data_IF_309807748335
#
_entry.id   IF_309807748335
#
_cell.length_a   1.000
_cell.length_b   1.000
_cell.length_c   1.000
_cell.angle_alpha   90.00
_cell.angle_beta   90.00
_cell.angle_gamma   90.00
#
_symmetry.space_group_name_H-M   'P 1'
#
loop_
_entity.id
_entity.type
_entity.pdbx_description
1 polymer ?
#
# COMPACT_ATOMS: atom_id res chain seq x y z
N UNK A 1 -7.60 -16.27 -2.98
CA UNK A 1 -9.02 -16.61 -3.12
C UNK A 1 -9.42 -15.66 -4.21
N UNK A 2 -10.00 -16.17 -5.13
CA UNK A 2 -10.44 -15.83 -6.20
C UNK A 2 -12.18 -15.19 -6.26
N UNK A 3 -12.38 -14.00 -6.40
CA UNK A 3 -13.51 -13.01 -6.20
C UNK A 3 -14.17 -14.06 -7.56
N UNK A 4 -15.47 -14.29 -7.32
CA UNK A 4 -16.30 -15.06 -8.25
C UNK A 4 -16.35 -13.73 -9.05
N UNK A 5 -16.58 -14.10 -10.75
CA UNK A 5 -16.89 -13.22 -12.09
C UNK A 5 -15.90 -12.37 -11.77
N UNK A 6 -14.51 -11.89 -11.04
CA UNK A 6 -13.65 -11.28 -11.03
C UNK A 6 -12.47 -11.67 -12.36
N UNK A 7 -11.83 -11.74 -13.26
CA UNK A 7 -10.51 -11.83 -13.69
C UNK A 7 -9.62 -11.02 -12.81
N UNK A 8 -8.41 -12.89 -12.67
CA UNK A 8 -7.32 -12.55 -12.05
C UNK A 8 -6.00 -12.25 -13.11
N UNK A 9 -5.00 -11.24 -12.83
CA UNK A 9 -4.41 -11.76 -13.26
C UNK A 9 -2.91 -12.46 -12.70
N UNK A 10 -2.13 -13.26 -13.12
CA UNK A 10 -1.44 -14.49 -12.86
C UNK A 10 -0.38 -14.04 -12.33
N UNK A 11 -0.30 -13.34 -11.10
CA UNK A 11 0.81 -12.26 -10.81
C UNK A 11 2.34 -13.41 -10.33
N UNK A 12 1.88 -14.63 -10.07
CA UNK A 12 2.88 -15.76 -9.76
C UNK A 12 3.44 -16.22 -10.99
N UNK A 13 2.72 -16.24 -12.15
CA UNK A 13 3.51 -16.29 -13.57
C UNK A 13 4.51 -15.81 -14.29
N UNK A 14 5.96 -16.70 -14.17
CA UNK A 14 6.69 -16.26 -14.85
C UNK A 14 6.70 -16.26 -16.48
N UNK A 15 5.58 -16.80 -17.02
CA UNK A 15 5.45 -16.91 -18.60
C UNK A 15 5.24 -15.44 -19.46
N UNK A 16 5.93 -15.32 -20.26
CA UNK A 16 5.87 -14.12 -21.14
C UNK A 16 4.78 -14.27 -21.91
N UNK A 17 3.81 -13.05 -22.02
CA UNK A 17 2.95 -12.36 -22.76
C UNK A 17 3.24 -11.77 -23.59
N UNK A 18 2.61 -11.32 -24.95
CA UNK A 18 2.39 -10.18 -25.60
C UNK A 18 1.91 -9.44 -24.97
N UNK A 19 1.94 -8.01 -25.69
CA UNK A 19 0.53 -6.85 -25.35
C UNK A 19 -0.49 -6.89 -25.94
N UNK A 20 -1.69 -6.82 -25.37
CA UNK A 20 -3.04 -6.80 -25.79
C UNK A 20 -2.97 -5.97 -27.17
N UNK A 21 -3.42 -6.77 -28.05
CA UNK A 21 -3.49 -6.14 -29.31
C UNK A 21 -4.44 -4.31 -29.16
N UNK A 22 -5.24 -4.51 -28.62
CA UNK A 22 -6.47 -3.07 -27.72
C UNK A 22 -5.51 -2.13 -27.83
N UNK A 23 -4.33 -2.52 -26.79
CA UNK A 23 -3.57 -1.30 -26.53
C UNK A 23 -2.75 -0.90 -27.38
N UNK A 24 -1.83 -1.93 -28.13
CA UNK A 24 -0.89 -1.31 -29.48
C UNK A 24 -1.56 -0.96 -30.27
N UNK A 25 -2.92 -0.82 -30.49
CA UNK A 25 -4.09 -0.12 -31.47
C UNK A 25 -4.32 0.82 -30.77
N UNK A 26 -4.17 1.46 -29.72
CA UNK A 26 -4.68 2.44 -28.57
C UNK A 26 -3.39 3.84 -28.98
N UNK A 27 -1.96 3.05 -28.24
CA UNK A 27 -1.05 3.63 -29.02
C UNK A 27 -0.82 4.26 -30.15
N UNK A 28 -0.51 3.20 -31.36
CA UNK A 28 -0.57 3.67 -32.53
C UNK A 28 -1.92 5.14 -32.76
N UNK A 29 -2.88 4.84 -32.29
CA UNK A 29 -3.55 6.16 -32.87
C UNK A 29 -3.26 7.09 -32.42
N UNK A 30 -2.93 6.86 -30.68
CA UNK A 30 -2.31 8.25 -29.93
C UNK A 30 -0.80 9.09 -30.30
N UNK A 31 -0.15 8.00 -31.47
CA UNK A 31 0.74 8.37 -31.95
C UNK A 31 2.53 7.87 -31.15
N UNK A 32 2.38 6.95 -30.28
CA UNK A 32 2.90 6.95 -29.03
C UNK A 32 3.43 5.76 -28.80
N UNK A 33 3.35 4.79 -29.85
CA UNK A 33 3.27 3.32 -30.11
C UNK A 33 4.94 3.30 -29.69
N UNK A 34 6.07 4.21 -30.24
CA UNK A 34 7.43 3.89 -30.72
C UNK A 34 8.03 3.91 -29.57
N UNK A 35 7.34 5.08 -28.71
CA UNK A 35 8.03 5.53 -27.74
C UNK A 35 7.73 4.95 -26.11
N UNK A 36 6.70 4.00 -26.01
CA UNK A 36 5.99 2.83 -25.32
C UNK A 36 7.19 1.72 -25.91
N UNK A 37 6.94 1.20 -27.08
CA UNK A 37 7.85 0.13 -26.97
C UNK A 37 9.24 0.67 -26.23
N UNK A 38 9.89 1.40 -27.01
CA UNK A 38 11.36 1.74 -26.39
C UNK A 38 11.41 1.57 -24.91
N UNK A 39 10.48 2.39 -24.30
CA UNK A 39 10.68 2.02 -22.80
C UNK A 39 10.48 0.92 -22.48
N UNK A 40 9.69 0.26 -22.68
CA UNK A 40 9.22 -1.15 -22.32
C UNK A 40 10.49 -2.17 -22.38
N UNK A 41 11.00 -1.73 -23.80
CA UNK A 41 12.59 -2.37 -24.07
C UNK A 41 14.09 -2.31 -23.47
N UNK A 42 13.42 -0.92 -22.96
CA UNK A 42 15.20 -0.25 -21.94
C UNK A 42 14.50 -1.44 -20.71
N UNK A 43 13.63 -1.03 -20.19
CA UNK A 43 12.78 -1.45 -19.10
C UNK A 43 13.57 -3.24 -18.79
N UNK A 44 13.30 -3.66 -19.49
CA UNK A 44 13.02 -5.39 -19.88
C UNK A 44 14.79 -5.42 -19.95
N UNK A 45 15.30 -5.30 -20.95
CA UNK A 45 16.99 -5.15 -21.19
C UNK A 45 17.91 -4.51 -19.43
N UNK A 46 16.95 -3.45 -19.13
CA UNK A 46 17.95 -3.10 -17.39
C UNK A 46 17.59 -4.24 -16.23
N UNK A 47 16.36 -4.71 -15.87
CA UNK A 47 15.89 -5.35 -15.15
C UNK A 47 16.61 -7.13 -15.36
N UNK A 48 16.51 -7.07 -16.68
CA UNK A 48 16.43 -8.80 -16.90
C UNK A 48 15.21 -9.94 -16.54
N UNK A 49 14.26 -8.57 -16.24
CA UNK A 49 12.76 -9.87 -15.92
C UNK A 49 11.93 -10.26 -17.50
N UNK A 50 11.80 -11.28 -17.16
CA UNK A 50 10.38 -12.05 -18.26
C UNK A 50 9.43 -11.05 -18.67
N UNK A 51 9.00 -10.56 -19.78
CA UNK A 51 8.08 -10.00 -19.99
C UNK A 51 6.68 -10.60 -19.85
N UNK A 52 6.77 -11.10 -18.68
CA UNK A 52 5.28 -11.60 -17.71
C UNK A 52 4.45 -10.58 -16.82
N UNK A 53 3.29 -10.63 -16.77
CA UNK A 53 2.29 -9.83 -16.54
C UNK A 53 2.77 -8.96 -15.36
N UNK A 54 3.26 -9.07 -14.57
CA UNK A 54 3.24 -8.65 -13.73
C UNK A 54 4.46 -7.39 -13.49
N UNK A 55 5.50 -7.70 -14.23
CA UNK A 55 7.06 -7.14 -15.09
C UNK A 55 6.12 -5.36 -15.22
N UNK A 56 4.93 -5.76 -16.54
CA UNK A 56 4.31 -4.80 -17.22
C UNK A 56 3.78 -3.90 -16.48
N UNK A 57 3.10 -4.41 -14.97
CA UNK A 57 2.33 -3.67 -14.33
C UNK A 57 3.73 -2.61 -13.58
N UNK A 58 4.78 -3.51 -12.78
CA UNK A 58 5.39 -2.79 -12.17
C UNK A 58 5.95 -1.83 -13.05
N UNK A 59 6.46 -1.99 -14.56
CA UNK A 59 6.82 -0.82 -15.44
C UNK A 59 6.19 0.25 -15.48
N UNK A 60 4.82 0.26 -15.29
CA UNK A 60 3.87 1.44 -15.69
C UNK A 60 3.62 1.98 -13.84
N UNK A 61 3.49 1.34 -13.52
CA UNK A 61 3.69 2.16 -11.65
C UNK A 61 4.81 2.92 -12.05
N UNK A 62 6.19 2.11 -11.80
CA UNK A 62 7.21 3.23 -11.83
C UNK A 62 7.68 4.52 -13.07
N UNK A 63 6.71 4.27 -13.89
CA UNK A 63 6.75 5.60 -15.05
C UNK A 63 6.04 6.50 -14.25
N UNK A 64 4.59 6.52 -13.58
CA UNK A 64 4.42 7.62 -12.73
C UNK A 64 5.51 8.03 -11.75
N UNK A 65 6.47 7.03 -11.06
CA UNK A 65 7.62 7.55 -10.36
C UNK A 65 8.12 8.38 -11.14
N UNK A 66 9.10 8.08 -12.11
CA UNK A 66 10.13 8.97 -12.98
C UNK A 66 9.51 10.28 -13.70
N UNK A 67 8.15 10.08 -13.96
CA UNK A 67 7.74 10.95 -14.89
C UNK A 67 7.25 12.29 -13.86
N UNK A 68 6.35 11.81 -12.67
CA UNK A 68 5.89 12.90 -11.35
C UNK A 68 6.44 12.92 -10.50
N UNK A 69 7.43 12.33 -9.80
CA UNK A 69 8.37 11.76 -8.26
C UNK A 69 7.59 11.43 -7.18
N UNK A 70 6.05 10.68 -7.65
CA UNK A 70 5.29 10.12 -6.42
C UNK A 70 6.24 9.37 -5.48
N UNK A 71 6.53 9.71 -4.36
CA UNK A 71 7.26 9.10 -3.53
C UNK A 71 6.62 8.16 -2.55
N UNK A 72 5.17 8.09 -2.60
CA UNK A 72 4.99 6.69 -2.09
C UNK A 72 3.95 5.97 -2.65
N UNK A 73 3.45 4.62 -2.67
CA UNK A 73 2.46 3.78 -2.75
C UNK A 73 1.33 3.08 -1.44
N UNK A 74 0.03 3.18 -1.20
CA UNK A 74 -0.59 2.85 -0.87
C UNK A 74 -0.66 1.60 -1.70
N UNK A 75 -0.45 0.07 -1.20
CA UNK A 75 -1.06 -1.24 -1.97
C UNK A 75 -2.53 -1.65 -1.31
N UNK A 76 -3.39 -2.13 -2.45
CA UNK A 76 -4.31 -2.55 -1.98
C UNK A 76 -4.45 -4.23 -1.96
N UNK A 77 -5.42 -4.96 -1.06
CA UNK A 77 -5.41 -6.69 -1.36
C UNK A 77 -3.94 -6.85 -1.31
N UNK A 78 -2.78 -6.53 -0.51
CA UNK A 78 -1.57 -7.69 -0.98
C UNK A 78 -1.21 -8.69 -0.91
N UNK A 79 -2.20 -9.39 0.36
CA UNK A 79 -2.15 -10.96 0.67
C UNK A 79 -2.66 -11.79 -0.50
N UNK A 80 -3.05 -11.38 -1.50
CA UNK A 80 -3.72 -11.70 -2.58
C UNK A 80 -2.71 -11.94 -3.54
N UNK A 81 -2.03 -11.42 -3.76
CA UNK A 81 -0.39 -11.08 -4.21
C UNK A 81 0.72 -12.09 -3.65
N UNK A 82 1.41 -12.89 -4.80
CA UNK A 82 2.66 -13.31 -4.04
C UNK A 82 3.81 -12.37 -3.83
N UNK A 83 4.78 -12.53 -2.14
CA UNK A 83 5.37 -12.10 -1.69
C UNK A 83 6.35 -11.50 -2.63
N UNK A 84 7.00 -12.27 -3.30
CA UNK A 84 8.74 -11.98 -3.63
C UNK A 84 7.59 -10.87 -5.35
N UNK A 85 6.54 -10.49 -5.50
CA UNK A 85 6.09 -9.47 -6.63
C UNK A 85 6.58 -7.98 -5.43
N UNK A 86 5.97 -7.84 -4.31
CA UNK A 86 5.91 -6.90 -3.74
C UNK A 86 7.58 -6.42 -3.61
N UNK A 87 8.06 -7.52 -3.04
CA UNK A 87 9.73 -6.81 -3.05
C UNK A 87 10.30 -6.45 -4.47
N UNK A 88 9.89 -7.19 -5.56
CA UNK A 88 10.35 -6.47 -6.93
C UNK A 88 9.75 -5.29 -7.31
N UNK A 89 8.47 -5.01 -6.79
CA UNK A 89 7.63 -3.61 -6.89
C UNK A 89 8.63 -2.30 -6.38
N UNK A 90 9.31 -2.62 -5.17
CA UNK A 90 9.22 -1.77 -4.54
C UNK A 90 10.80 -1.86 -4.62
N UNK A 91 11.84 -2.62 -5.24
CA UNK A 91 13.01 -2.52 -5.78
C UNK A 91 13.15 -1.45 -7.15
N UNK A 92 12.14 -1.70 -7.71
CA UNK A 92 12.06 -1.20 -8.87
C UNK A 92 11.83 0.27 -8.83
N UNK A 93 10.45 0.55 -7.73
CA UNK A 93 10.52 2.07 -7.21
C UNK A 93 11.44 2.69 -6.90
N UNK A 94 12.26 1.92 -5.77
CA UNK A 94 13.41 2.97 -5.08
C UNK A 94 14.55 3.30 -6.72
N UNK A 95 14.59 2.01 -7.38
CA UNK A 95 15.27 2.70 -8.66
C UNK A 95 14.74 3.74 -9.53
N UNK A 96 13.72 3.80 -9.90
CA UNK A 96 12.61 4.58 -10.55
C UNK A 96 12.94 5.98 -9.54
N UNK A 97 12.63 6.59 -8.60
CA UNK A 97 12.59 7.18 -7.93
C UNK A 97 14.06 7.92 -7.61
N UNK A 98 14.88 6.89 -7.63
CA UNK A 98 16.53 7.78 -7.61
C UNK A 98 16.96 8.48 -8.84
N UNK A 99 16.39 8.02 -9.73
CA UNK A 99 16.30 8.61 -11.29
C UNK A 99 15.51 9.28 -11.60
N UNK A 100 14.41 10.31 -10.53
CA UNK A 100 13.98 10.83 -10.47
C UNK A 100 14.54 12.05 -10.01
N UNK A 101 15.13 11.74 -8.45
CA UNK A 101 15.88 12.92 -8.23
C UNK A 101 16.95 13.36 -8.62
N UNK A 102 18.00 12.29 -9.38
CA UNK A 102 19.08 12.91 -10.34
C UNK A 102 18.81 13.60 -11.19
N UNK A 103 17.66 13.80 -12.02
CA UNK A 103 17.01 14.28 -12.85
C UNK A 103 16.64 15.97 -11.85
N UNK A 104 16.03 15.67 -11.13
CA UNK A 104 15.34 16.82 -10.98
C UNK A 104 15.83 17.33 -9.57
N UNK A 105 17.14 17.47 -9.30
CA UNK A 105 17.58 18.21 -8.27
C UNK A 105 17.44 19.28 -6.82
N UNK A 106 16.65 19.85 -7.97
CA UNK A 106 16.05 21.47 -6.83
C UNK A 106 14.79 21.06 -6.11
N UNK A 107 14.26 19.76 -6.83
CA UNK A 107 13.27 19.26 -5.89
C UNK A 107 13.27 18.53 -4.95
N UNK A 108 14.51 17.99 -4.76
CA UNK A 108 15.12 16.77 -3.35
C UNK A 108 14.58 17.56 -2.49
N UNK A 109 13.96 17.04 -1.43
CA UNK A 109 13.85 17.27 -0.55
C UNK A 109 14.50 16.93 0.75
N UNK A 110 14.75 15.31 0.54
CA UNK A 110 15.40 14.57 1.78
C UNK A 110 16.33 13.51 0.94
N UNK A 111 16.84 12.43 1.69
CA UNK A 111 17.27 11.23 0.75
C UNK A 111 16.50 10.23 0.80
N UNK A 112 15.17 10.12 1.32
CA UNK A 112 14.43 8.93 1.81
C UNK A 112 14.22 8.24 0.42
N UNK A 113 14.17 7.01 0.67
CA UNK A 113 13.67 5.68 -0.79
C UNK A 113 11.79 6.31 -0.41
N UNK A 114 11.22 5.55 -1.77
CA UNK A 114 10.33 5.35 -1.79
C UNK A 114 9.06 4.76 -0.37
N UNK A 115 8.18 5.63 -0.40
CA UNK A 115 7.62 4.81 1.07
C UNK A 115 6.33 4.05 0.49
N UNK A 116 6.23 3.03 1.06
CA UNK A 116 4.81 1.84 0.63
C UNK A 116 4.05 1.59 1.87
N UNK A 117 2.85 1.36 1.75
CA UNK A 117 2.17 1.02 2.64
C UNK A 117 1.26 -0.20 2.08
N UNK A 118 1.05 -1.11 2.88
CA UNK A 118 0.66 -2.72 2.47
C UNK A 118 -0.53 -2.53 3.15
N UNK A 119 -1.86 -2.69 2.71
CA UNK A 119 -3.08 -3.48 2.89
C UNK A 119 -2.77 -5.04 2.92
N UNK A 120 -3.04 -5.37 4.33
CA UNK A 120 -3.20 -6.72 4.75
C UNK A 120 -4.16 -6.25 5.57
N UNK A 121 -5.42 -7.28 4.80
CA UNK A 121 -6.81 -7.22 5.79
C UNK A 121 -6.47 -8.32 6.98
N UNK A 122 -7.24 -7.63 7.75
CA UNK A 122 -7.22 -8.36 9.28
C UNK A 122 -5.80 -8.59 9.99
N UNK A 123 -4.63 -7.58 9.14
CA UNK A 123 -3.31 -7.35 9.91
C UNK A 123 -3.17 -6.60 10.82
N UNK A 124 -2.77 -7.24 12.24
CA UNK A 124 -3.03 -6.09 13.90
C UNK A 124 -1.13 -6.18 14.62
N UNK A 125 -1.19 -5.18 14.87
CA UNK A 125 -0.05 -4.84 15.64
C UNK A 125 0.41 -5.74 16.38
N UNK A 126 -0.47 -6.38 16.83
CA UNK A 126 -0.01 -7.77 17.98
C UNK A 126 0.23 -9.45 16.94
N UNK A 127 0.23 -9.29 15.79
CA UNK A 127 0.91 -9.75 14.70
C UNK A 127 2.22 -9.98 14.78
N UNK A 128 3.15 -8.45 15.08
CA UNK A 128 4.37 -8.45 15.19
C UNK A 128 4.69 -8.22 13.31
N UNK A 129 6.06 -8.69 13.09
CA UNK A 129 6.59 -8.55 11.83
C UNK A 129 5.63 -9.19 10.72
N UNK A 130 5.00 -10.92 11.31
CA UNK A 130 3.96 -11.76 10.28
C UNK A 130 2.71 -11.61 10.25
N UNK A 131 2.46 -12.14 9.32
CA UNK A 131 1.13 -11.98 9.02
C UNK A 131 0.96 -13.68 8.84
N UNK A 132 -0.15 -14.03 9.78
CA UNK A 132 -0.33 -15.55 9.79
C UNK A 132 -1.53 -16.23 9.04
N UNK A 133 -1.11 -16.88 7.93
CA UNK A 133 -2.45 -17.52 6.98
C UNK A 133 -2.68 -18.77 7.84
N UNK A 134 -2.36 -19.18 8.63
CA UNK A 134 -2.59 -20.82 8.88
C UNK A 134 -1.80 -21.44 8.55
N UNK A 135 -1.95 -21.78 7.55
CA UNK A 135 -0.44 -22.98 6.72
C UNK A 135 0.70 -22.35 6.78
N UNK A 136 0.98 -20.84 6.83
CA UNK A 136 2.39 -19.96 6.26
C UNK A 136 2.39 -18.95 7.34
N UNK A 137 3.55 -17.81 7.12
CA UNK A 137 3.57 -16.74 7.57
C UNK A 137 4.62 -16.46 6.61
N UNK A 138 4.20 -14.73 6.45
CA UNK A 138 4.90 -14.30 5.73
C UNK A 138 4.91 -12.90 6.36
N UNK A 139 6.37 -12.25 6.39
CA UNK A 139 6.99 -11.02 6.87
C UNK A 139 6.73 -10.31 5.61
N UNK A 140 5.91 -9.13 5.39
CA UNK A 140 5.37 -7.98 4.56
C UNK A 140 6.39 -7.18 4.67
N UNK A 141 7.16 -6.48 5.78
CA UNK A 141 8.15 -5.75 6.15
C UNK A 141 9.61 -5.98 5.25
N UNK A 142 9.79 -7.19 4.95
CA UNK A 142 10.82 -7.82 4.54
C UNK A 142 10.42 -8.29 2.89
N UNK A 143 9.18 -8.00 2.20
CA UNK A 143 9.07 -7.93 1.59
C UNK A 143 8.68 -7.00 0.74
N UNK A 144 9.32 -5.65 1.40
CA UNK A 144 9.56 -4.15 0.59
C UNK A 144 8.52 -3.45 1.26
N UNK A 145 7.57 -3.55 2.04
CA UNK A 145 7.09 -2.89 2.78
C UNK A 145 7.50 -1.76 3.98
N UNK A 146 6.94 -0.61 3.87
CA UNK A 146 7.75 0.29 5.34
C UNK A 146 6.63 0.00 6.37
N UNK A 147 5.34 -0.22 5.89
CA UNK A 147 4.21 -0.24 6.65
C UNK A 147 2.81 -0.47 6.54
N UNK A 148 2.33 -1.39 7.58
CA UNK A 148 0.96 -2.37 7.28
C UNK A 148 0.41 -1.40 8.06
N UNK A 149 -1.38 -1.18 7.64
CA UNK A 149 -2.47 -0.81 8.40
C UNK A 149 -2.51 -1.86 9.31
N UNK A 150 -2.91 -1.03 10.16
CA UNK A 150 -3.39 -1.85 11.76
C UNK A 150 -4.81 -1.57 11.90
N UNK A 151 -5.65 -2.88 11.40
CA UNK A 151 -7.11 -3.20 11.85
C UNK A 151 -7.11 -2.79 13.30
N UNK A 152 -6.23 -3.89 13.94
CA UNK A 152 -6.76 -3.81 15.58
C UNK A 152 -6.91 -2.43 15.97
N UNK A 153 -6.12 -1.40 15.58
CA UNK A 153 -6.22 -0.05 16.42
C UNK A 153 -7.95 0.15 16.47
N UNK A 154 -9.06 0.28 15.65
CA UNK A 154 -10.06 0.64 15.57
C UNK A 154 -10.51 -0.09 16.94
N UNK A 155 -10.51 -1.07 17.32
CA UNK A 155 -10.78 -1.78 18.82
C UNK A 155 -9.90 -1.52 19.86
N UNK A 156 -8.90 -1.22 19.63
CA UNK A 156 -7.47 -0.75 20.30
C UNK A 156 -8.23 0.64 21.36
N UNK A 157 -8.52 1.48 20.09
CA UNK A 157 -9.10 2.97 20.99
C UNK A 157 -10.21 2.57 21.98
N UNK A 158 -10.82 1.92 22.01
CA UNK A 158 -11.88 1.99 23.02
C UNK A 158 -11.14 1.46 24.14
N UNK A 159 -10.28 1.54 24.20
CA UNK A 159 -9.20 1.20 25.42
C UNK A 159 -8.77 2.62 26.00
N UNK A 160 -8.57 2.32 27.57
CA UNK A 160 -7.54 3.79 28.38
C UNK A 160 -6.40 4.04 27.55
N UNK A 161 -6.36 5.22 27.55
CA UNK A 161 -4.56 5.89 26.93
C UNK A 161 -3.71 4.74 27.37
N UNK A 162 -3.30 4.17 29.06
CA UNK A 162 -2.49 3.45 29.47
C UNK A 162 -2.08 2.29 28.76
N UNK A 163 -3.14 1.83 28.09
CA UNK A 163 -3.24 0.11 27.47
C UNK A 163 -2.69 0.44 26.17
N UNK A 164 -3.30 1.19 25.54
CA UNK A 164 -2.80 2.09 24.21
C UNK A 164 -1.24 2.13 23.81
N UNK A 165 -0.92 3.26 24.62
CA UNK A 165 0.54 3.50 24.43
C UNK A 165 1.24 2.72 24.96
N UNK A 166 1.00 2.10 26.45
CA UNK A 166 1.93 0.99 26.79
C UNK A 166 2.23 -0.41 25.52
N UNK A 167 0.89 -0.68 25.24
CA UNK A 167 1.08 -1.94 24.01
C UNK A 167 2.12 -1.42 22.91
N UNK A 168 1.36 -0.20 22.20
CA UNK A 168 1.81 0.43 21.04
C UNK A 168 3.35 0.66 20.65
N UNK A 169 4.18 1.48 22.37
CA UNK A 169 5.48 1.06 22.52
C UNK A 169 6.13 0.26 22.65
N UNK A 170 5.81 -1.06 22.94
CA UNK A 170 6.14 -1.38 23.62
C UNK A 170 6.31 -2.79 22.44
N UNK A 171 5.47 -2.93 21.39
CA UNK A 171 5.02 -3.24 20.14
C UNK A 171 6.17 -3.33 19.12
N UNK A 172 6.30 -1.78 18.78
CA UNK A 172 7.46 -1.11 17.93
C UNK A 172 8.38 -0.88 18.52
N UNK A 173 8.92 -0.80 19.52
CA UNK A 173 10.55 -0.62 20.33
C UNK A 173 10.75 -2.70 20.48
N UNK A 174 9.99 -3.17 20.73
CA UNK A 174 10.19 -4.88 20.20
C UNK A 174 10.15 -5.41 18.80
N UNK A 175 9.52 -6.18 18.54
CA UNK A 175 9.38 -7.20 17.90
C UNK A 175 8.92 -5.98 16.44
N UNK A 176 8.37 -5.08 16.39
CA UNK A 176 8.28 -4.43 15.51
C UNK A 176 9.25 -3.43 15.03
N UNK A 177 10.42 -3.34 15.80
CA UNK A 177 12.26 -2.53 15.97
C UNK A 177 12.54 -1.96 14.47
N UNK A 178 12.36 -0.46 13.39
CA UNK A 178 12.29 -0.26 12.71
C UNK A 178 11.89 -0.37 11.48
N UNK A 179 10.27 -0.96 12.50
CA UNK A 179 9.00 -1.48 11.23
C UNK A 179 8.25 0.31 11.99
N UNK A 180 6.84 0.05 11.24
CA UNK A 180 5.76 0.83 11.60
C UNK A 180 4.49 0.43 11.34
N UNK A 181 3.50 0.75 12.00
CA UNK A 181 2.36 0.49 11.78
C UNK A 181 1.31 1.65 10.82
N UNK A 182 -0.12 2.00 10.38
CA UNK A 182 -0.30 2.98 9.79
C UNK A 182 -1.65 2.69 10.97
N UNK A 183 -2.12 3.56 11.84
CA UNK A 183 -3.36 3.29 12.89
C UNK A 183 -4.27 4.16 12.29
N UNK A 184 -5.49 3.73 11.91
CA UNK A 184 -6.92 4.00 11.64
C UNK A 184 -8.05 3.88 12.50
N UNK A 185 -9.05 5.08 12.36
CA UNK A 185 -10.52 4.43 13.05
C UNK A 185 -11.24 4.41 12.39
N UNK A 186 -11.56 4.79 10.86
CA UNK A 186 -12.59 4.41 9.82
C UNK A 186 -11.97 4.27 8.66
N UNK A 187 -12.29 4.03 7.92
CA UNK A 187 -11.91 3.94 6.12
C UNK A 187 -13.42 3.68 4.95
N UNK A 188 -12.99 3.94 3.85
CA UNK A 188 -13.94 3.38 2.33
C UNK A 188 -14.14 2.01 2.43
N UNK A 189 -13.68 1.15 3.07
CA UNK A 189 -13.69 -0.34 3.39
C UNK A 189 -14.37 -0.66 4.87
N UNK A 190 -14.54 -0.28 5.67
CA UNK A 190 -15.35 -0.52 7.00
C UNK A 190 -16.69 -0.56 7.17
N UNK A 191 -16.78 -1.81 6.56
CA UNK A 191 -18.96 -2.10 7.37
C UNK A 191 -18.90 -1.82 8.82
N UNK A 192 -18.34 -1.65 9.69
CA UNK A 192 -18.70 -1.29 11.00
C UNK A 192 -17.15 -0.40 11.58
N UNK A 193 -17.16 0.86 11.14
CA UNK A 193 -16.28 1.85 11.61
C UNK A 193 -16.51 1.61 13.52
N UNK A 194 -15.21 2.56 14.02
CA UNK A 194 -15.34 2.95 15.33
C UNK A 194 -15.85 4.35 15.34
N UNK A 195 -16.91 4.20 16.46
CA UNK A 195 -17.63 5.42 16.58
C UNK A 195 -18.70 5.94 15.15
N UNK A 196 -19.01 5.34 14.80
CA UNK A 196 -19.89 5.69 13.63
C UNK A 196 -21.11 6.79 13.84
N UNK A 197 -21.45 7.25 14.80
CA UNK A 197 -22.55 8.19 15.11
C UNK A 197 -21.47 9.07 15.94
N UNK A 198 -19.94 9.29 15.68
CA UNK A 198 -19.02 10.51 15.85
C UNK A 198 -19.65 11.00 17.43
N UNK A 199 -19.63 10.09 18.53
CA UNK A 199 -19.91 10.71 20.11
C UNK A 199 -18.83 10.63 20.37
N UNK A 200 -18.03 10.29 20.11
CA UNK A 200 -16.15 10.09 20.64
C UNK A 200 -15.49 10.83 20.25
N UNK A 201 -15.55 11.33 19.12
CA UNK A 201 -14.78 12.04 18.06
C UNK A 201 -13.60 12.90 18.80
N UNK A 202 -13.62 13.55 19.55
CA UNK A 202 -12.79 14.01 20.52
C UNK A 202 -11.47 12.99 21.16
N UNK A 203 -12.09 12.47 21.54
CA UNK A 203 -11.24 11.27 22.29
C UNK A 203 -10.75 10.25 21.40
N UNK A 204 -11.67 9.81 20.49
CA UNK A 204 -10.70 8.89 19.41
C UNK A 204 -9.71 9.37 19.07
N UNK A 205 -10.18 10.50 18.25
CA UNK A 205 -8.82 11.23 17.73
C UNK A 205 -7.54 11.63 18.55
N UNK A 206 -8.08 12.18 19.35
CA UNK A 206 -6.86 12.01 20.63
C UNK A 206 -5.89 10.96 20.43
N UNK A 207 -6.89 9.74 20.20
CA UNK A 207 -6.21 8.41 20.58
C UNK A 207 -5.15 8.38 19.63
N UNK A 208 -5.48 8.67 18.53
CA UNK A 208 -5.09 8.05 17.12
C UNK A 208 -3.78 9.32 16.59
N UNK A 209 -4.02 10.42 17.08
CA UNK A 209 -2.86 11.49 16.73
C UNK A 209 -1.71 11.09 17.70
N UNK A 210 -1.93 10.77 18.93
CA UNK A 210 -0.89 11.03 20.04
C UNK A 210 -0.50 9.26 19.97
N UNK A 211 -1.41 8.21 19.47
CA UNK A 211 -0.45 6.79 19.42
C UNK A 211 1.02 6.43 18.98
N UNK A 212 1.54 6.37 18.93
CA UNK A 212 2.83 5.55 18.45
C UNK A 212 2.40 4.78 17.27
N UNK A 213 3.15 4.88 15.95
CA UNK A 213 2.99 4.86 14.64
C UNK A 213 2.60 5.35 13.91
N UNK A 214 1.82 5.49 12.35
CA UNK A 214 1.34 6.60 11.47
C UNK A 214 0.38 6.31 11.93
N UNK A 215 -0.55 7.86 11.63
CA UNK A 215 -2.04 8.11 11.77
C UNK A 215 -2.99 8.29 10.53
N UNK A 216 -3.60 7.48 9.85
CA UNK A 216 -4.55 7.73 9.08
C UNK A 216 -5.85 8.47 9.18
N UNK A 217 -6.13 9.67 8.70
CA UNK A 217 -7.40 10.45 9.10
C UNK A 217 -8.20 9.93 8.13
N UNK A 218 -9.46 9.23 7.97
CA UNK A 218 -10.34 9.31 7.16
C UNK A 218 -10.94 10.68 6.68
N UNK A 219 -11.20 11.02 5.71
CA UNK A 219 -12.19 12.25 5.07
C UNK A 219 -13.77 12.30 5.92
N UNK A 220 -13.80 13.53 6.99
CA UNK A 220 -14.64 13.73 7.95
C UNK A 220 -14.35 13.21 9.53
N UNK A 221 -13.56 12.47 9.26
CA UNK A 221 -12.94 11.62 10.81
C UNK A 221 -12.71 13.35 12.02
N UNK A 222 -12.16 14.18 11.05
CA UNK A 222 -11.59 15.48 11.81
C UNK A 222 -13.05 16.55 12.02
N UNK A 223 -14.00 16.28 11.41
CA UNK A 223 -15.22 17.14 11.25
C UNK A 223 -16.40 16.05 12.45
N UNK A 224 -16.19 15.59 12.36
CA UNK A 224 -17.31 14.62 13.10
C UNK A 224 -18.35 13.81 12.11
N UNK A 225 -18.16 13.67 11.10
CA UNK A 225 -19.17 13.75 10.01
C UNK A 225 -19.54 12.14 10.13
N UNK A 226 -20.99 12.02 10.22
CA UNK A 226 -21.46 10.75 10.54
C UNK A 226 -21.20 9.99 9.30
N UNK A 227 -20.64 8.26 9.44
CA UNK A 227 -20.51 7.36 8.21
C UNK A 227 -21.47 6.24 8.57
N UNK A 228 -22.16 7.17 9.04
CA UNK A 228 -23.86 6.15 9.13
C UNK A 228 -25.25 7.30 8.30
N UNK A 229 -25.68 7.13 6.92
CA UNK A 229 -26.34 7.65 6.06
C UNK A 229 -27.58 6.51 6.33
N UNK A 230 -28.63 7.11 6.67
CA UNK A 230 -30.25 6.33 6.40
C UNK A 230 -30.31 5.91 5.05
N UNK A 231 -30.74 4.64 4.87
CA UNK A 231 -30.76 4.33 3.15
C UNK A 231 -29.52 3.98 2.49
N UNK A 232 -28.11 4.08 2.52
CA UNK A 232 -27.03 3.74 2.23
C UNK A 232 -26.43 2.95 3.04
N UNK A 233 -25.40 2.15 2.40
CA UNK A 233 -24.48 0.92 3.27
C UNK A 233 -23.03 1.87 3.53
N UNK A 234 -23.26 2.79 3.50
CA UNK A 234 -22.21 3.74 4.92
C UNK A 234 -21.77 5.46 3.61
N UNK A 235 -20.90 5.17 3.17
CA UNK A 235 -20.12 6.32 2.43
C UNK A 235 -20.26 6.35 1.08
#
# INVERSE_FOLDING_TARGET
>A
TLVANLPDIKTESEKEVALPPFLIEKWKKEGRYEKEMASLDAFFKITGYPRAPKYYIIKWLTDYIVEFGIDGYRADTVKHTDEKVWAAFQKECNYAFGVWKKNNPSKVLDNNSVYTIAEVYNYGISGGQEFDFGDKKINYYQNGFNNMINFEFKWDAQKDYEFIFSKYSSKLNNELQGYSVLNYLSSHDDGGPFDAKREKTIESGTKLLLSPGISQVYYGDESGRSLVIEGTEGD
#
